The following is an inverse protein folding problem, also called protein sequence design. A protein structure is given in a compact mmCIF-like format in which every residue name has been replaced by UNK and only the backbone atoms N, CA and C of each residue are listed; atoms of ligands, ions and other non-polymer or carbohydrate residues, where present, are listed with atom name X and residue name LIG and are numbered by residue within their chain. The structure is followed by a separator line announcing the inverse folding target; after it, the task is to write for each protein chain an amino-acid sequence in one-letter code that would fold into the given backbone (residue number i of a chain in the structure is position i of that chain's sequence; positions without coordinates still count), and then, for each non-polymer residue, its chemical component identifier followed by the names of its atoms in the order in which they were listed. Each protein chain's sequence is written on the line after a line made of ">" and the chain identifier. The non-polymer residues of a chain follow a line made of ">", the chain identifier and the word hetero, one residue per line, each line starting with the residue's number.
data_IF_225153502386
#
_entry.id   IF_225153502386
#
_cell.length_a   1.000
_cell.length_b   1.000
_cell.length_c   1.000
_cell.angle_alpha   90.00
_cell.angle_beta   90.00
_cell.angle_gamma   90.00
#
_symmetry.space_group_name_H-M   'P 1'
#
loop_
_entity.id
_entity.type
_entity.pdbx_description
1 polymer ?
#
# COMPACT_ATOMS: atom_id res chain seq x y z
N UNK A 1 -29.41 25.04 -32.55
CA UNK A 1 -29.94 25.80 -31.08
C UNK A 1 -30.02 24.42 -29.72
N UNK A 2 -29.54 24.75 -28.52
CA UNK A 2 -29.22 23.84 -27.63
C UNK A 2 -28.13 22.88 -27.56
N UNK A 3 -27.31 22.93 -26.78
CA UNK A 3 -26.61 21.67 -26.35
C UNK A 3 -26.84 21.26 -25.05
N UNK A 4 -26.78 19.74 -25.34
CA UNK A 4 -26.79 19.18 -23.95
C UNK A 4 -24.94 19.11 -23.57
N UNK A 5 -24.97 19.65 -22.47
CA UNK A 5 -23.61 19.06 -21.91
C UNK A 5 -23.40 17.86 -21.34
N UNK A 6 -22.70 17.08 -20.89
CA UNK A 6 -22.33 15.58 -20.52
C UNK A 6 -21.69 16.46 -19.78
N UNK A 7 -22.20 16.48 -18.16
CA UNK A 7 -21.18 16.18 -16.95
C UNK A 7 -20.35 14.54 -17.01
N UNK A 8 -19.12 14.46 -17.48
CA UNK A 8 -17.61 13.87 -16.59
C UNK A 8 -17.89 14.01 -15.31
N UNK A 9 -18.19 13.26 -14.71
CA UNK A 9 -17.70 13.37 -13.50
C UNK A 9 -16.78 12.44 -13.03
N UNK A 10 -15.17 13.15 -13.39
CA UNK A 10 -14.48 12.54 -13.22
C UNK A 10 -13.64 12.38 -11.62
N UNK A 11 -14.13 11.45 -10.99
CA UNK A 11 -13.04 10.50 -9.72
C UNK A 11 -11.76 10.85 -9.96
N UNK A 12 -11.03 11.59 -9.96
CA UNK A 12 -9.47 11.92 -9.73
C UNK A 12 -9.48 11.31 -8.14
N UNK A 13 -9.37 10.76 -8.04
CA UNK A 13 -8.49 10.07 -6.58
C UNK A 13 -7.17 11.00 -6.67
N UNK A 14 -7.52 12.47 -6.01
CA UNK A 14 -6.45 13.46 -5.20
C UNK A 14 -5.72 12.27 -4.38
N UNK A 15 -4.60 12.19 -4.90
CA UNK A 15 -3.38 11.73 -3.94
C UNK A 15 -3.12 13.02 -3.31
N UNK A 16 -3.91 13.84 -2.29
CA UNK A 16 -3.17 15.27 -1.93
C UNK A 16 -1.91 14.69 -1.60
N UNK A 17 -1.22 15.13 -2.72
CA UNK A 17 0.45 15.25 -1.89
C UNK A 17 0.61 16.73 -1.02
N UNK A 18 0.08 16.52 0.04
CA UNK A 18 0.38 17.63 1.28
C UNK A 18 1.57 17.51 1.11
N UNK A 19 2.15 18.68 0.08
CA UNK A 19 3.87 19.38 0.76
C UNK A 19 3.46 20.33 1.73
N UNK A 20 3.23 19.00 3.18
CA UNK A 20 3.73 19.85 4.23
C UNK A 20 5.23 20.09 3.72
N UNK A 21 5.51 21.35 2.97
CA UNK A 21 6.43 22.25 4.27
C UNK A 21 6.00 22.29 5.64
N UNK A 22 6.19 21.72 6.34
CA UNK A 22 6.60 21.81 7.87
C UNK A 22 7.80 22.75 7.76
N UNK A 23 7.57 23.78 8.29
CA UNK A 23 8.59 24.81 8.66
C UNK A 23 9.43 23.63 9.48
N UNK A 24 10.75 23.14 9.27
CA UNK A 24 11.71 22.70 10.59
C UNK A 24 11.44 22.94 11.58
N UNK A 25 10.19 22.17 12.91
CA UNK A 25 9.73 22.56 13.88
C UNK A 25 11.57 22.83 14.43
N UNK A 26 11.87 24.15 14.95
CA UNK A 26 13.21 23.98 15.24
C UNK A 26 12.74 23.74 16.68
N UNK A 27 13.50 22.15 16.89
CA UNK A 27 13.71 21.35 18.36
C UNK A 27 13.66 22.08 19.40
N UNK A 28 11.93 21.80 19.95
CA UNK A 28 11.71 22.39 21.20
C UNK A 28 12.09 21.61 22.39
N UNK A 29 13.13 22.16 22.98
CA UNK A 29 13.50 21.62 24.45
C UNK A 29 12.54 20.92 24.74
N UNK A 30 12.60 19.60 25.08
CA UNK A 30 11.52 18.91 25.76
C UNK A 30 11.14 19.27 26.98
N UNK A 31 9.79 19.03 27.31
CA UNK A 31 9.49 19.39 28.73
C UNK A 31 9.54 18.64 29.96
N UNK A 32 10.38 17.44 29.73
CA UNK A 32 10.95 16.57 30.86
C UNK A 32 12.14 17.23 31.45
N UNK A 33 12.95 18.21 30.19
CA UNK A 33 14.25 18.78 30.44
C UNK A 33 14.16 19.45 32.12
N UNK A 34 12.59 20.06 32.23
CA UNK A 34 12.45 21.13 33.40
C UNK A 34 12.03 20.51 34.85
N UNK A 35 12.14 18.99 35.14
CA UNK A 35 11.39 18.50 36.24
C UNK A 35 13.04 17.95 36.94
N UNK A 36 14.08 18.23 36.68
CA UNK A 36 15.40 17.45 37.33
C UNK A 36 15.98 18.84 38.02
N UNK A 37 15.03 19.06 38.84
CA UNK A 37 15.64 20.00 39.64
C UNK A 37 16.82 19.55 40.89
N UNK A 38 17.80 19.22 41.02
CA UNK A 38 18.75 19.06 41.19
C UNK A 38 19.99 18.97 41.50
N UNK A 39 20.42 18.72 40.13
CA UNK A 39 21.82 19.26 39.47
C UNK A 39 22.22 20.27 38.62
N UNK A 40 23.43 20.79 39.47
CA UNK A 40 23.90 22.52 38.66
C UNK A 40 24.61 22.70 37.23
N UNK A 41 24.10 21.22 36.18
CA UNK A 41 23.84 20.89 35.26
C UNK A 41 22.68 21.05 34.39
N UNK A 42 21.47 20.49 35.40
CA UNK A 42 20.04 21.02 34.58
C UNK A 42 19.47 22.12 34.94
N UNK A 43 20.53 23.37 35.96
CA UNK A 43 19.81 24.91 35.69
C UNK A 43 20.29 25.45 34.42
N UNK A 44 21.93 24.86 34.54
CA UNK A 44 22.38 25.70 33.52
C UNK A 44 21.73 25.17 31.92
N UNK A 45 22.09 24.00 31.92
CA UNK A 45 20.92 23.58 30.72
C UNK A 45 20.16 23.78 30.56
N UNK A 46 18.85 24.97 31.11
CA UNK A 46 17.65 25.16 31.29
C UNK A 46 17.71 26.80 31.03
N UNK A 47 18.88 27.34 31.34
CA UNK A 47 18.95 28.67 31.08
C UNK A 47 19.71 28.67 29.45
N UNK A 48 20.50 27.88 29.13
CA UNK A 48 21.23 27.31 27.61
C UNK A 48 20.07 27.61 26.49
N UNK A 49 18.63 26.62 27.41
CA UNK A 49 17.96 26.58 26.37
C UNK A 49 17.19 28.15 26.28
N UNK A 50 16.70 28.70 27.20
CA UNK A 50 15.86 30.04 27.60
C UNK A 50 17.00 30.47 26.32
N UNK A 51 18.27 30.71 26.35
CA UNK A 51 19.10 31.69 25.21
C UNK A 51 18.64 31.09 23.96
N UNK A 52 18.32 29.65 24.06
CA UNK A 52 17.74 29.12 22.41
C UNK A 52 16.77 30.16 21.94
N UNK A 53 15.60 29.68 22.75
CA UNK A 53 14.61 30.21 22.88
C UNK A 53 14.52 32.12 22.38
N UNK A 54 15.31 32.53 22.95
CA UNK A 54 15.23 34.23 22.96
C UNK A 54 16.20 34.48 21.62
N UNK A 55 16.72 33.26 20.89
CA UNK A 55 17.67 33.88 19.57
C UNK A 55 18.85 34.34 20.38
N UNK A 56 19.56 34.22 21.43
CA UNK A 56 20.65 34.77 22.06
C UNK A 56 22.31 33.97 21.97
N UNK A 57 22.25 33.71 20.86
CA UNK A 57 22.96 32.35 20.22
C UNK A 57 24.54 32.56 20.52
N UNK A 58 25.12 33.24 21.06
CA UNK A 58 26.13 33.77 21.30
C UNK A 58 26.27 33.11 22.67
N UNK A 59 25.07 33.67 23.72
CA UNK A 59 25.27 33.16 24.97
C UNK A 59 24.38 31.54 25.58
N UNK A 60 24.10 31.22 24.65
CA UNK A 60 23.52 29.56 24.07
C UNK A 60 25.21 29.02 24.43
N UNK A 61 25.51 29.26 23.46
CA UNK A 61 27.22 28.64 22.87
C UNK A 61 27.96 28.59 24.36
N UNK A 62 28.12 29.82 24.80
CA UNK A 62 28.47 29.64 26.16
C UNK A 62 28.32 29.06 27.56
N UNK A 63 26.96 28.80 27.44
CA UNK A 63 26.12 28.08 27.92
C UNK A 63 26.31 26.52 28.13
N UNK A 64 25.93 26.04 27.18
CA UNK A 64 26.30 24.83 26.94
C UNK A 64 27.48 24.37 26.16
N UNK A 65 28.89 24.79 26.32
CA UNK A 65 29.84 24.41 26.58
C UNK A 65 30.47 24.22 27.80
N UNK A 66 29.83 25.02 28.56
CA UNK A 66 30.12 24.66 30.36
C UNK A 66 29.75 23.39 30.78
N UNK A 67 28.12 23.26 30.49
CA UNK A 67 26.92 22.08 30.49
C UNK A 67 27.40 21.11 30.29
N UNK A 68 28.40 20.84 29.11
CA UNK A 68 29.39 19.66 28.22
C UNK A 68 29.87 19.27 29.16
N UNK A 69 31.15 20.21 29.48
CA UNK A 69 32.57 19.69 29.97
C UNK A 69 31.96 19.53 31.72
N UNK A 70 30.55 19.90 32.29
CA UNK A 70 30.25 18.93 33.74
C UNK A 70 30.33 17.47 33.43
N UNK A 71 30.11 17.49 32.48
CA UNK A 71 30.10 15.23 31.83
C UNK A 71 28.74 14.95 32.44
N UNK A 72 28.14 15.66 33.02
CA UNK A 72 26.42 15.39 33.80
C UNK A 72 25.20 14.51 32.79
N UNK A 73 24.42 14.74 33.25
CA UNK A 73 23.46 13.66 32.45
C UNK A 73 22.59 14.43 31.43
N UNK A 74 23.08 16.13 31.18
CA UNK A 74 22.97 16.72 29.96
C UNK A 74 24.05 17.65 29.03
N UNK A 75 25.21 16.38 29.04
CA UNK A 75 26.15 16.53 28.57
C UNK A 75 25.86 16.29 26.88
N UNK A 76 25.29 15.15 26.94
CA UNK A 76 25.17 14.94 25.33
C UNK A 76 23.97 15.97 24.39
N UNK A 77 23.42 16.14 25.27
CA UNK A 77 22.45 16.95 24.99
C UNK A 77 22.70 18.94 24.55
N UNK A 78 23.77 19.32 25.53
CA UNK A 78 24.33 20.57 25.76
C UNK A 78 25.45 20.50 24.56
N UNK A 79 26.63 19.27 23.98
CA UNK A 79 27.17 19.10 22.93
C UNK A 79 25.98 19.30 21.55
N UNK A 80 24.78 18.79 21.58
CA UNK A 80 23.89 19.22 19.79
C UNK A 80 23.31 20.98 20.02
N UNK A 81 23.39 21.21 21.19
CA UNK A 81 22.52 22.68 21.63
C UNK A 81 23.61 23.64 21.47
N UNK A 82 24.69 23.32 21.58
CA UNK A 82 26.15 24.12 21.14
C UNK A 82 25.81 24.15 20.00
N UNK A 83 26.08 22.91 19.08
CA UNK A 83 26.78 23.04 17.58
C UNK A 83 25.52 23.61 16.98
N UNK A 84 23.89 23.87 17.07
CA UNK A 84 22.93 24.13 16.52
C UNK A 84 23.30 25.72 16.67
N UNK A 85 23.76 26.52 17.77
CA UNK A 85 23.18 27.54 18.32
C UNK A 85 25.13 28.35 17.56
N UNK A 86 25.73 27.47 17.66
CA UNK A 86 27.10 27.78 16.79
C UNK A 86 26.66 28.06 15.19
N UNK A 87 25.81 27.42 14.44
CA UNK A 87 25.22 27.23 12.98
C UNK A 87 24.50 28.65 13.36
N UNK A 88 23.78 28.68 13.47
CA UNK A 88 22.74 30.12 14.14
C UNK A 88 23.60 31.18 14.08
N UNK A 89 24.63 31.35 15.12
CA UNK A 89 25.43 32.47 14.77
C UNK A 89 26.26 32.23 13.10
N UNK A 90 26.31 31.58 12.67
CA UNK A 90 27.02 31.45 11.76
C UNK A 90 28.84 31.07 11.52
N UNK A 91 28.39 30.32 12.43
CA UNK A 91 29.78 29.79 12.32
C UNK A 91 29.98 27.76 12.50
N UNK A 92 29.87 27.42 11.11
CA UNK A 92 29.30 26.04 10.49
C UNK A 92 30.48 25.28 10.96
N UNK A 93 32.20 25.61 10.78
CA UNK A 93 32.61 25.16 11.09
C UNK A 93 32.86 24.42 12.92
N UNK A 94 32.71 25.57 13.55
CA UNK A 94 32.58 24.88 14.84
C UNK A 94 31.96 24.22 14.97
N UNK A 95 30.15 24.21 14.55
CA UNK A 95 29.15 23.15 14.92
C UNK A 95 29.33 21.98 14.13
N UNK A 96 30.21 21.74 12.55
CA UNK A 96 30.73 20.33 12.59
C UNK A 96 31.61 19.80 13.42
N UNK A 97 32.65 20.58 14.12
CA UNK A 97 33.14 20.07 15.13
C UNK A 97 32.78 20.14 16.25
N UNK A 98 31.66 20.36 16.86
CA UNK A 98 31.17 20.01 17.92
C UNK A 98 30.12 18.30 17.57
N UNK A 99 29.76 18.37 16.74
CA UNK A 99 28.84 17.34 16.28
C UNK A 99 29.92 16.16 16.15
N UNK A 100 30.98 16.89 15.82
CA UNK A 100 32.34 15.31 15.40
C UNK A 100 32.71 15.02 16.58
N UNK A 101 32.91 15.82 18.26
CA UNK A 101 33.11 15.65 19.53
C UNK A 101 31.84 15.24 19.99
N UNK A 102 30.36 15.23 19.95
CA UNK A 102 29.73 14.41 20.36
C UNK A 102 29.87 12.77 20.09
N UNK A 103 30.12 12.79 18.74
CA UNK A 103 30.44 11.52 18.33
C UNK A 103 31.59 10.43 18.85
N UNK A 104 32.76 11.11 19.14
CA UNK A 104 33.86 10.77 19.69
C UNK A 104 33.48 10.33 21.15
N UNK A 105 32.70 11.15 21.57
CA UNK A 105 33.00 11.51 22.96
C UNK A 105 31.44 10.34 23.48
N UNK A 106 29.97 10.30 22.69
CA UNK A 106 29.02 9.33 22.92
C UNK A 106 28.42 9.36 22.27
N UNK A 107 29.31 8.07 21.39
CA UNK A 107 28.99 6.97 20.74
C UNK A 107 27.85 6.81 20.26
N UNK A 108 26.48 6.23 21.79
CA UNK A 108 25.26 5.63 21.61
C UNK A 108 24.59 6.90 22.09
N UNK A 109 24.58 8.15 21.84
CA UNK A 109 24.24 9.17 22.12
C UNK A 109 22.49 9.28 21.32
N UNK A 110 21.52 9.50 21.65
CA UNK A 110 20.04 9.62 20.93
C UNK A 110 19.99 11.56 20.25
N UNK A 111 21.09 11.89 20.39
CA UNK A 111 21.56 13.23 19.67
C UNK A 111 22.26 13.34 18.67
N UNK A 112 23.13 12.07 18.06
CA UNK A 112 23.57 11.53 17.03
C UNK A 112 22.93 12.05 15.22
N UNK A 113 21.42 11.59 15.65
CA UNK A 113 20.81 11.59 14.39
C UNK A 113 20.23 13.00 14.42
N UNK A 114 20.15 14.43 15.12
CA UNK A 114 20.00 15.52 15.22
C UNK A 114 21.23 16.06 14.77
N UNK A 115 22.46 15.83 14.92
CA UNK A 115 23.91 16.11 15.06
C UNK A 115 24.23 16.22 13.33
N UNK A 116 23.72 14.81 12.97
CA UNK A 116 23.66 14.50 11.66
C UNK A 116 22.92 15.39 10.49
N UNK A 117 21.99 15.66 11.16
CA UNK A 117 20.54 16.57 10.28
C UNK A 117 21.10 18.03 9.87
N UNK A 118 21.88 18.59 11.24
CA UNK A 118 22.60 19.64 11.33
C UNK A 118 23.44 19.75 10.20
N UNK A 119 24.78 18.34 10.36
CA UNK A 119 25.61 19.04 9.82
C UNK A 119 25.27 18.84 7.69
N UNK A 120 24.56 18.01 7.51
CA UNK A 120 23.96 17.55 5.93
C UNK A 120 23.34 19.17 6.06
N UNK A 121 22.59 20.42 7.02
CA UNK A 121 22.31 21.64 6.02
C UNK A 121 23.40 22.21 6.58
N UNK A 122 24.33 22.28 7.42
CA UNK A 122 25.55 22.98 7.10
C UNK A 122 26.48 22.78 5.53
N UNK A 123 26.90 21.19 5.36
CA UNK A 123 27.40 21.02 3.87
C UNK A 123 26.58 21.89 2.71
N UNK A 124 25.07 21.19 3.03
CA UNK A 124 24.62 21.72 1.58
C UNK A 124 24.56 23.08 1.22
N UNK A 125 24.39 23.91 2.27
CA UNK A 125 24.52 25.35 2.13
C UNK A 125 26.43 25.84 1.87
N UNK A 126 27.36 25.12 2.13
CA UNK A 126 28.64 25.48 1.82
C UNK A 126 28.96 24.89 0.48
N UNK A 127 28.20 24.00 -0.35
CA UNK A 127 28.06 23.59 -1.72
C UNK A 127 29.15 22.61 -1.94
N UNK A 128 29.14 21.55 -0.67
CA UNK A 128 30.23 20.47 -0.24
C UNK A 128 29.21 19.38 0.43
N UNK A 129 28.58 18.82 -0.79
CA UNK A 129 27.82 17.87 -0.20
C UNK A 129 28.18 16.46 0.44
N UNK A 130 27.50 16.10 1.20
CA UNK A 130 27.91 14.36 1.88
C UNK A 130 27.97 13.72 0.87
N UNK A 131 28.90 12.84 0.42
CA UNK A 131 28.40 11.40 -0.30
C UNK A 131 28.18 10.16 0.29
N UNK A 132 27.01 10.18 0.29
CA UNK A 132 25.95 8.89 1.24
C UNK A 132 26.63 7.89 1.07
N UNK A 133 27.99 7.30 0.21
CA UNK A 133 28.50 6.57 0.35
C UNK A 133 29.75 6.03 1.16
N UNK A 134 30.46 7.22 1.84
CA UNK A 134 30.70 7.49 3.03
C UNK A 134 30.35 7.30 4.02
N UNK A 135 29.19 7.64 4.33
CA UNK A 135 28.48 7.80 5.28
C UNK A 135 28.10 6.70 6.48
N UNK A 136 28.49 6.24 7.21
CA UNK A 136 28.19 4.93 7.73
C UNK A 136 26.87 5.22 8.22
N UNK A 137 26.00 5.69 8.99
CA UNK A 137 24.94 6.02 9.28
C UNK A 137 23.56 5.90 8.01
N UNK A 138 23.25 4.83 8.18
CA UNK A 138 21.99 4.63 7.20
C UNK A 138 20.57 5.80 6.88
N UNK A 139 20.57 5.97 7.65
CA UNK A 139 19.93 7.06 8.14
C UNK A 139 20.07 8.56 7.25
N UNK A 140 21.58 9.26 8.15
CA UNK A 140 22.22 9.76 7.66
C UNK A 140 22.40 10.13 5.85
N UNK A 141 22.50 8.77 5.25
CA UNK A 141 22.52 8.30 4.24
C UNK A 141 21.29 8.36 3.08
N UNK A 142 20.09 8.19 3.60
CA UNK A 142 19.03 8.18 3.03
C UNK A 142 18.46 9.22 2.89
N UNK A 143 18.26 10.80 4.20
CA UNK A 143 18.45 11.61 4.13
C UNK A 143 19.16 12.83 3.10
N UNK A 144 20.58 12.37 2.60
CA UNK A 144 21.41 12.71 1.82
C UNK A 144 21.10 12.34 0.45
N UNK A 145 20.47 11.15 0.35
CA UNK A 145 19.71 11.09 -0.89
C UNK A 145 18.88 11.52 -1.30
N UNK A 146 17.16 12.22 -0.50
CA UNK A 146 16.59 12.79 -0.57
C UNK A 146 16.89 14.17 -0.69
N UNK A 147 17.83 14.68 -0.08
CA UNK A 147 18.01 15.88 -0.80
C UNK A 147 18.76 16.05 -1.98
N UNK A 148 19.72 15.45 -2.44
CA UNK A 148 20.42 15.75 -3.38
C UNK A 148 19.23 15.38 -4.91
N UNK A 149 18.11 14.34 -4.67
CA UNK A 149 17.24 14.47 -5.67
C UNK A 149 16.85 15.60 -5.71
N UNK A 150 16.78 16.95 -4.70
CA UNK A 150 15.95 18.43 -4.95
C UNK A 150 16.77 19.49 -5.28
N UNK A 151 17.90 19.01 -5.58
CA UNK A 151 18.58 20.18 -5.59
C UNK A 151 19.57 19.82 -7.42
N UNK A 152 20.30 18.40 -7.42
CA UNK A 152 20.87 17.87 -8.84
C UNK A 152 20.50 16.56 -9.27
N UNK A 153 19.52 15.98 -10.08
CA UNK A 153 18.97 15.10 -10.89
C UNK A 153 20.48 14.45 -11.48
N UNK A 154 20.68 15.10 -12.04
CA UNK A 154 21.68 14.59 -12.92
C UNK A 154 22.95 13.62 -11.95
N UNK A 155 23.35 14.33 -10.49
CA UNK A 155 24.48 14.12 -10.29
C UNK A 155 24.07 12.65 -9.26
N UNK A 156 22.78 13.11 -8.69
CA UNK A 156 22.13 12.30 -8.01
C UNK A 156 21.80 11.04 -8.55
N UNK A 157 21.48 10.72 -9.52
CA UNK A 157 21.03 9.30 -10.53
C UNK A 157 22.20 8.65 -10.14
N UNK A 158 23.65 8.71 -10.99
CA UNK A 158 24.72 8.22 -11.15
C UNK A 158 24.87 7.47 -9.71
N UNK A 159 25.37 8.16 -8.56
CA UNK A 159 24.73 7.98 -7.17
C UNK A 159 24.05 6.94 -6.56
N UNK A 160 23.16 6.96 -6.90
CA UNK A 160 21.87 6.12 -6.78
C UNK A 160 21.99 4.70 -7.53
N UNK A 161 22.76 4.89 -8.44
CA UNK A 161 22.72 3.57 -9.39
C UNK A 161 23.80 2.81 -8.86
N UNK A 162 25.03 3.57 -7.78
CA UNK A 162 26.02 2.81 -7.22
C UNK A 162 25.75 2.35 -6.15
N UNK A 163 25.19 2.98 -5.28
CA UNK A 163 24.12 2.19 -4.27
C UNK A 163 23.37 1.06 -4.57
N UNK A 164 22.36 0.64 -5.50
CA UNK A 164 21.95 -0.26 -6.59
C UNK A 164 22.60 -1.52 -6.54
N UNK A 165 23.96 -1.26 -7.35
CA UNK A 165 24.67 -2.41 -7.51
C UNK A 165 25.74 -2.55 -6.64
N UNK A 166 26.00 -1.91 -5.76
CA UNK A 166 26.94 -1.92 -4.45
C UNK A 166 26.56 -2.63 -3.50
N UNK A 167 27.70 -3.31 -2.66
CA UNK A 167 27.21 -4.06 -1.20
C UNK A 167 26.22 -3.43 -0.03
N UNK A 168 25.25 -2.52 -0.19
CA UNK A 168 24.69 -2.13 0.39
C UNK A 168 23.56 -2.80 0.85
N UNK A 169 23.38 -2.64 2.64
CA UNK A 169 22.00 -2.97 3.35
C UNK A 169 21.01 -2.76 2.22
N UNK A 170 19.88 -4.18 2.29
CA UNK A 170 18.71 -3.54 1.31
C UNK A 170 17.82 -2.24 1.54
N UNK A 171 17.20 -2.51 2.76
CA UNK A 171 16.60 -1.02 3.42
C UNK A 171 17.43 -0.07 2.71
N UNK A 172 18.61 0.34 2.37
CA UNK A 172 19.18 1.50 1.79
C UNK A 172 18.58 1.60 0.19
N UNK A 173 19.54 0.30 -0.61
CA UNK A 173 19.02 0.04 -1.93
C UNK A 173 17.30 0.08 -2.16
N UNK A 174 16.12 -0.16 -1.42
CA UNK A 174 15.24 0.08 -1.98
C UNK A 174 14.50 1.61 -1.61
N UNK A 175 14.72 2.49 -0.40
CA UNK A 175 14.99 3.26 -0.77
C UNK A 175 16.08 4.46 -1.92
N UNK A 176 16.76 4.25 -1.86
CA UNK A 176 17.22 4.43 -3.53
C UNK A 176 16.40 4.51 -4.81
N UNK A 177 16.02 3.22 -4.58
CA UNK A 177 14.92 2.56 -6.02
C UNK A 177 13.95 3.45 -6.04
N UNK A 178 13.23 3.87 -4.38
CA UNK A 178 12.10 4.54 -4.29
C UNK A 178 12.38 6.44 -4.85
N UNK A 179 13.72 6.81 -4.50
CA UNK A 179 14.17 8.35 -4.55
C UNK A 179 14.14 8.12 -6.47
N UNK A 180 14.79 7.29 -6.77
CA UNK A 180 14.96 7.08 -8.22
C UNK A 180 13.72 7.06 -8.92
N UNK A 181 12.23 6.57 -8.29
CA UNK A 181 11.23 6.75 -8.77
C UNK A 181 10.51 7.93 -8.64
N UNK A 182 10.68 9.04 -8.30
CA UNK A 182 10.28 10.37 -8.06
C UNK A 182 11.06 10.79 -8.99
N UNK A 183 12.20 10.84 -9.61
CA UNK A 183 12.99 11.46 -10.72
C UNK A 183 12.19 10.94 -12.18
N UNK A 184 11.50 12.38 -12.96
CA UNK A 184 11.42 11.95 -13.86
C UNK A 184 12.83 12.05 -14.88
N UNK A 185 13.53 11.81 -14.91
CA UNK A 185 14.82 11.74 -15.53
C UNK A 185 14.84 10.30 -16.38
N UNK A 186 15.29 10.24 -18.02
CA UNK A 186 15.24 8.93 -18.55
C UNK A 186 16.39 8.10 -17.96
N UNK A 187 17.20 8.52 -17.07
CA UNK A 187 18.02 7.88 -17.04
C UNK A 187 17.75 6.71 -15.48
N UNK A 188 17.18 7.37 -14.48
CA UNK A 188 16.68 6.96 -13.65
C UNK A 188 15.79 6.23 -14.30
N UNK A 189 14.80 6.10 -15.32
CA UNK A 189 14.00 5.03 -15.42
C UNK A 189 14.84 4.06 -16.10
N UNK A 190 15.88 3.81 -16.83
CA UNK A 190 16.63 3.28 -17.50
C UNK A 190 17.27 2.36 -15.89
N UNK A 191 17.81 2.74 -14.79
CA UNK A 191 18.25 2.17 -13.89
C UNK A 191 17.06 1.01 -13.28
N UNK A 192 15.78 1.93 -13.17
CA UNK A 192 14.90 1.04 -12.64
C UNK A 192 14.62 -0.12 -13.30
N UNK A 193 14.57 -0.01 -14.72
CA UNK A 193 14.37 -1.02 -15.41
C UNK A 193 15.56 -2.00 -15.65
N UNK A 194 16.73 -1.90 -15.37
CA UNK A 194 17.93 -2.55 -15.28
C UNK A 194 17.59 -3.70 -13.76
N UNK A 195 17.31 -2.67 -13.10
CA UNK A 195 16.85 -3.44 -11.60
C UNK A 195 15.81 -4.12 -11.61
N UNK A 196 14.15 -4.07 -12.54
CA UNK A 196 13.74 -4.78 -12.64
C UNK A 196 13.91 -6.27 -13.76
N UNK A 197 14.98 -6.10 -14.19
CA UNK A 197 15.33 -7.18 -15.32
C UNK A 197 16.36 -7.97 -14.25
N UNK A 198 16.40 -7.68 -12.95
CA UNK A 198 16.97 -8.57 -11.62
C UNK A 198 18.63 -8.06 -11.22
N UNK A 199 19.19 -7.00 -11.80
CA UNK A 199 20.44 -6.85 -11.52
C UNK A 199 20.82 -6.45 -10.02
N UNK A 200 19.81 -6.31 -9.01
CA UNK A 200 20.07 -6.12 -7.70
C UNK A 200 19.61 -6.85 -6.65
N UNK A 201 18.97 -8.03 -7.00
CA UNK A 201 18.61 -9.41 -6.62
C UNK A 201 16.76 -9.35 -6.86
N UNK A 202 16.22 -10.04 -6.24
CA UNK A 202 14.40 -10.77 -6.56
C UNK A 202 13.56 -9.48 -5.79
N UNK A 203 14.52 -9.40 -4.27
CA UNK A 203 13.33 -8.32 -3.25
C UNK A 203 13.23 -6.72 -4.39
N UNK A 204 14.34 -6.47 -4.53
CA UNK A 204 14.27 -4.78 -5.43
C UNK A 204 13.90 -5.01 -7.05
N UNK A 205 13.89 -6.53 -7.19
CA UNK A 205 13.63 -6.70 -8.70
C UNK A 205 11.60 -6.36 -8.50
N UNK A 206 11.16 -7.02 -7.70
CA UNK A 206 9.49 -6.56 -6.80
C UNK A 206 9.47 -5.72 -7.01
N UNK A 207 10.01 -4.88 -6.37
CA UNK A 207 10.16 -3.53 -5.68
C UNK A 207 10.20 -2.21 -7.55
N UNK A 208 11.12 -2.74 -8.13
CA UNK A 208 11.10 -2.28 -9.31
C UNK A 208 9.72 -2.34 -10.72
N UNK A 209 9.66 -3.63 -10.13
CA UNK A 209 8.05 -4.25 -11.37
C UNK A 209 7.18 -3.23 -10.95
N UNK A 210 7.48 -3.09 -9.51
CA UNK A 210 6.20 -2.43 -9.07
C UNK A 210 5.96 -0.42 -9.10
N UNK A 211 7.17 -0.23 -9.21
CA UNK A 211 7.71 1.24 -9.34
C UNK A 211 7.11 1.21 -10.60
N UNK A 212 7.32 0.65 -11.53
CA UNK A 212 7.31 0.79 -13.28
C UNK A 212 5.97 0.67 -13.63
N UNK A 213 5.37 0.11 -13.09
CA UNK A 213 3.59 -0.37 -13.02
C UNK A 213 3.18 1.10 -12.83
N UNK A 214 3.21 1.45 -11.65
CA UNK A 214 2.45 2.96 -11.08
C UNK A 214 3.23 4.04 -11.91
N UNK A 215 4.30 3.97 -12.40
CA UNK A 215 5.07 5.04 -12.75
C UNK A 215 4.60 5.21 -14.10
N UNK A 216 4.64 4.31 -14.93
CA UNK A 216 4.59 4.17 -16.28
C UNK A 216 3.20 4.06 -17.09
N UNK A 217 2.36 3.41 -16.26
CA UNK A 217 1.08 2.51 -16.50
C UNK A 217 1.15 1.46 -17.89
N UNK A 218 0.71 1.58 -18.50
CA UNK A 218 0.38 1.09 -19.75
C UNK A 218 1.60 0.78 -20.80
N UNK A 219 2.99 1.84 -20.67
CA UNK A 219 4.10 1.94 -21.07
C UNK A 219 4.66 0.95 -20.57
N UNK A 220 4.81 0.22 -19.29
CA UNK A 220 5.31 -0.78 -19.03
C UNK A 220 5.01 -2.06 -19.36
N UNK A 221 4.16 -2.37 -20.22
CA UNK A 221 3.36 -3.41 -20.65
C UNK A 221 4.45 -4.40 -21.36
N UNK A 222 5.76 -3.82 -22.01
CA UNK A 222 6.36 -4.60 -22.42
C UNK A 222 7.44 -4.84 -21.66
N UNK A 223 7.75 -4.20 -21.18
CA UNK A 223 9.02 -4.16 -20.25
C UNK A 223 8.66 -5.66 -19.36
N UNK A 224 7.47 -5.24 -18.43
CA UNK A 224 7.08 -6.14 -17.91
C UNK A 224 6.82 -7.85 -18.38
N UNK A 225 6.12 -7.78 -19.56
CA UNK A 225 6.18 -9.16 -20.18
C UNK A 225 7.43 -10.17 -20.57
N UNK A 226 8.66 -8.91 -21.13
CA UNK A 226 10.13 -9.48 -21.25
C UNK A 226 10.27 -9.66 -20.06
N UNK A 227 10.78 -9.14 -18.95
CA UNK A 227 10.90 -9.88 -17.38
C UNK A 227 10.27 -10.93 -17.46
N UNK A 228 8.77 -10.98 -17.40
CA UNK A 228 8.24 -12.09 -16.84
C UNK A 228 8.65 -13.94 -17.43
N UNK A 229 8.63 -13.69 -19.14
CA UNK A 229 9.53 -14.99 -19.78
C UNK A 229 10.77 -15.29 -19.51
N UNK A 230 11.13 -13.97 -18.89
CA UNK A 230 12.90 -14.71 -18.44
C UNK A 230 13.13 -15.03 -17.07
N UNK A 231 11.85 -14.19 -15.96
CA UNK A 231 12.05 -14.58 -14.57
C UNK A 231 11.72 -16.00 -14.48
N UNK A 232 12.47 -16.68 -13.53
CA UNK A 232 12.21 -17.84 -12.95
C UNK A 232 11.68 -17.86 -11.59
N UNK A 233 11.68 -16.56 -10.91
CA UNK A 233 11.30 -16.79 -9.49
C UNK A 233 9.85 -16.50 -9.50
N UNK A 234 8.92 -17.02 -8.54
CA UNK A 234 7.53 -17.45 -8.49
C UNK A 234 7.18 -16.00 -8.00
N UNK A 235 7.64 -15.38 -7.02
CA UNK A 235 7.58 -13.97 -6.33
C UNK A 235 7.96 -12.89 -7.36
N UNK A 236 8.26 -13.03 -8.04
CA UNK A 236 9.26 -11.70 -9.19
C UNK A 236 7.63 -12.14 -10.36
N UNK A 237 7.27 -13.18 -11.13
CA UNK A 237 6.27 -13.35 -11.67
C UNK A 237 4.50 -13.08 -11.41
N UNK A 238 4.66 -13.60 -9.91
CA UNK A 238 3.69 -12.96 -9.08
C UNK A 238 3.49 -11.44 -8.94
N UNK A 239 4.22 -10.48 -9.04
CA UNK A 239 4.47 -9.15 -8.73
C UNK A 239 3.99 -8.57 -10.06
N UNK A 240 4.46 -9.29 -10.96
CA UNK A 240 4.33 -8.64 -12.43
C UNK A 240 2.70 -8.95 -12.63
N UNK A 241 2.01 -10.78 -12.58
CA UNK A 241 1.05 -10.38 -12.81
C UNK A 241 -0.12 -9.11 -12.02
N UNK A 242 0.36 -9.15 -10.53
CA UNK A 242 -0.54 -8.10 -9.77
C UNK A 242 -0.29 -6.72 -10.24
N UNK A 243 0.78 -6.25 -11.25
CA UNK A 243 1.31 -5.16 -11.51
C UNK A 243 0.40 -4.73 -12.92
N UNK A 244 -0.32 -5.83 -13.27
CA UNK A 244 -0.86 -5.70 -14.55
C UNK A 244 -2.75 -4.85 -14.15
N UNK A 245 -3.22 -5.43 -13.08
CA UNK A 245 -4.71 -4.97 -12.03
C UNK A 245 -3.88 -3.31 -13.23
N UNK A 246 -2.72 -2.51 -12.53
CA UNK A 246 -2.55 -0.94 -12.57
C UNK A 246 -2.09 -0.32 -13.74
N UNK A 247 -1.57 -1.75 -14.76
CA UNK A 247 -1.58 -1.15 -16.25
C UNK A 247 -2.31 -1.19 -17.10
N UNK A 248 -3.38 -2.22 -16.78
CA UNK A 248 -5.00 -2.38 -17.73
C UNK A 248 -4.52 -3.54 -18.71
N UNK A 249 -3.84 -4.12 -18.49
CA UNK A 249 -3.43 -5.42 -19.23
C UNK A 249 -4.27 -6.69 -19.50
N UNK A 250 -5.39 -6.78 -19.28
CA UNK A 250 -6.34 -8.12 -19.38
C UNK A 250 -5.39 -9.41 -20.42
N UNK A 251 -4.98 -9.05 -21.36
CA UNK A 251 -4.89 -9.75 -22.42
C UNK A 251 -3.38 -10.91 -21.76
N UNK A 252 -2.54 -10.22 -21.09
CA UNK A 252 -1.31 -10.93 -20.34
C UNK A 252 -1.78 -11.72 -19.18
N UNK A 253 -3.24 -11.01 -18.64
CA UNK A 253 -3.03 -12.14 -17.77
C UNK A 253 -3.84 -13.50 -18.32
N UNK A 254 -4.78 -12.96 -18.89
CA UNK A 254 -5.46 -14.50 -20.00
C UNK A 254 -4.44 -15.75 -20.57
N UNK A 255 -2.91 -14.93 -20.84
CA UNK A 255 -2.56 -15.37 -21.65
C UNK A 255 -1.74 -16.50 -20.33
N UNK A 256 -0.98 -15.44 -19.22
CA UNK A 256 -0.80 -16.48 -17.91
C UNK A 256 -1.24 -17.51 -17.72
N UNK A 257 -3.10 -16.91 -17.60
CA UNK A 257 -4.12 -17.93 -16.57
C UNK A 257 -3.71 -19.29 -17.51
N UNK A 258 -3.22 -19.06 -19.29
CA UNK A 258 -3.88 -20.45 -19.92
C UNK A 258 -2.49 -21.34 -20.10
N UNK A 259 -1.23 -20.72 -19.84
CA UNK A 259 0.31 -21.29 -20.09
C UNK A 259 1.12 -21.62 -19.00
N UNK A 260 0.89 -21.02 -17.51
CA UNK A 260 1.42 -21.21 -16.64
C UNK A 260 1.31 -22.30 -16.04
N UNK A 261 2.12 -23.44 -15.51
CA UNK A 261 1.87 -24.42 -14.98
C UNK A 261 1.74 -24.73 -13.42
N UNK A 262 2.18 -23.34 -12.50
CA UNK A 262 2.32 -23.11 -11.39
C UNK A 262 0.96 -22.94 -11.11
N UNK A 263 0.26 -23.40 -9.88
CA UNK A 263 -1.11 -23.30 -9.66
C UNK A 263 -1.42 -21.43 -8.97
N UNK A 264 -0.17 -21.59 -8.14
CA UNK A 264 -0.33 -20.38 -7.35
C UNK A 264 0.09 -18.69 -8.64
N UNK A 265 0.47 -19.17 -9.36
CA UNK A 265 0.74 -18.19 -10.56
C UNK A 265 -0.90 -18.17 -11.38
N UNK A 266 -1.52 -19.32 -12.10
CA UNK A 266 -3.05 -19.44 -12.52
C UNK A 266 -3.78 -18.52 -11.52
N UNK A 267 -3.68 -18.79 -10.21
CA UNK A 267 -4.88 -18.26 -9.23
C UNK A 267 -4.51 -16.82 -9.25
N UNK A 268 -2.75 -16.36 -9.06
CA UNK A 268 -2.92 -14.94 -9.28
C UNK A 268 -3.33 -14.08 -10.74
N UNK A 269 -3.04 -14.82 -11.93
CA UNK A 269 -3.45 -14.03 -12.44
C UNK A 269 -5.20 -13.92 -12.91
N UNK A 270 -5.56 -15.09 -12.34
CA UNK A 270 -7.90 -14.97 -12.53
C UNK A 270 -8.22 -14.09 -11.65
N UNK A 271 -7.42 -14.36 -10.40
CA UNK A 271 -7.88 -12.85 -8.87
C UNK A 271 -7.85 -11.75 -9.81
N UNK A 272 -6.82 -11.70 -10.24
CA UNK A 272 -6.31 -10.02 -11.01
C UNK A 272 -7.08 -9.88 -11.75
N UNK A 273 -7.74 -10.78 -12.72
CA UNK A 273 -8.61 -10.69 -13.70
C UNK A 273 -9.68 -10.24 -13.17
N UNK A 274 -10.74 -11.18 -12.32
CA UNK A 274 -11.51 -10.67 -11.45
C UNK A 274 -11.31 -9.31 -10.55
N UNK A 275 -10.59 -8.56 -9.89
CA UNK A 275 -10.49 -6.95 -9.62
C UNK A 275 -10.12 -6.23 -10.54
N UNK A 276 -9.90 -6.56 -11.56
CA UNK A 276 -10.04 -5.39 -13.12
C UNK A 276 -11.24 -5.35 -13.53
N UNK A 277 -12.62 -6.32 -13.35
CA UNK A 277 -13.63 -6.44 -13.78
C UNK A 277 -13.79 -6.94 -15.02
N UNK A 278 -12.57 -8.37 -15.45
CA UNK A 278 -12.45 -8.76 -16.61
C UNK A 278 -13.27 -10.06 -16.66
N UNK A 279 -14.63 -9.58 -16.61
CA UNK A 279 -15.97 -10.83 -16.44
C UNK A 279 -15.58 -11.82 -17.93
N UNK A 280 -15.77 -11.12 -19.17
CA UNK A 280 -15.48 -11.87 -20.28
C UNK A 280 -14.69 -12.36 -20.44
N UNK A 281 -13.32 -12.04 -20.20
CA UNK A 281 -11.96 -13.10 -20.10
C UNK A 281 -12.25 -13.91 -18.85
N UNK A 282 -12.95 -13.78 -17.58
CA UNK A 282 -12.71 -15.12 -16.77
C UNK A 282 -13.49 -16.21 -17.66
N UNK A 283 -14.85 -15.67 -17.98
CA UNK A 283 -15.77 -16.55 -18.38
C UNK A 283 -15.36 -17.55 -19.85
N UNK A 284 -14.15 -17.18 -20.72
CA UNK A 284 -13.50 -17.12 -21.63
C UNK A 284 -12.84 -18.58 -20.83
N UNK A 285 -11.77 -18.06 -19.90
CA UNK A 285 -11.10 -19.16 -19.09
C UNK A 285 -11.99 -20.44 -18.15
N UNK A 286 -13.00 -20.05 -18.19
CA UNK A 286 -14.21 -20.64 -17.33
C UNK A 286 -14.64 -22.14 -18.41
N UNK A 287 -15.03 -21.71 -19.76
CA UNK A 287 -15.31 -22.87 -20.60
C UNK A 287 -13.88 -23.40 -21.23
N UNK A 288 -12.68 -22.71 -21.71
CA UNK A 288 -11.58 -23.44 -21.32
C UNK A 288 -10.80 -24.63 -20.59
N UNK A 289 -11.34 -24.59 -19.39
CA UNK A 289 -10.81 -25.43 -18.38
C UNK A 289 -11.57 -26.42 -18.20
N UNK A 290 -11.46 -27.84 -17.78
CA UNK A 290 -11.91 -28.90 -17.15
C UNK A 290 -11.62 -29.08 -16.17
N UNK A 291 -10.53 -28.84 -15.24
CA UNK A 291 -10.74 -28.81 -13.84
C UNK A 291 -11.49 -27.98 -13.05
N UNK A 292 -12.31 -28.83 -12.19
CA UNK A 292 -13.07 -28.48 -11.38
C UNK A 292 -12.92 -27.40 -10.04
N UNK A 293 -11.36 -27.48 -9.62
CA UNK A 293 -11.02 -26.43 -9.24
C UNK A 293 -10.83 -25.23 -9.50
N UNK A 294 -10.32 -25.15 -10.80
CA UNK A 294 -9.82 -24.08 -11.68
C UNK A 294 -10.82 -23.54 -11.85
N UNK A 295 -12.52 -24.07 -12.57
CA UNK A 295 -13.84 -23.50 -12.32
C UNK A 295 -14.35 -23.07 -11.12
N UNK A 296 -13.80 -24.15 -9.92
CA UNK A 296 -14.46 -23.14 -8.80
C UNK A 296 -13.35 -21.62 -8.38
N UNK A 297 -12.46 -21.95 -8.91
CA UNK A 297 -11.40 -20.32 -8.47
C UNK A 297 -12.14 -19.19 -9.21
N UNK A 298 -11.93 -19.62 -10.44
CA UNK A 298 -12.70 -18.44 -11.95
C UNK A 298 -14.53 -17.86 -11.05
N UNK A 299 -15.03 -18.77 -10.39
CA UNK A 299 -16.48 -18.64 -10.23
C UNK A 299 -15.97 -17.50 -8.94
N UNK A 300 -15.28 -18.39 -8.10
CA UNK A 300 -15.11 -17.25 -6.59
C UNK A 300 -14.31 -15.82 -7.39
N UNK A 301 -13.68 -15.48 -8.20
CA UNK A 301 -12.65 -14.44 -9.18
C UNK A 301 -14.27 -13.12 -9.84
N UNK A 302 -15.44 -13.90 -10.04
CA UNK A 302 -16.88 -13.02 -10.61
C UNK A 302 -16.71 -12.46 -9.82
N UNK A 303 -17.06 -12.23 -8.15
CA UNK A 303 -17.41 -11.42 -7.29
C UNK A 303 -16.59 -10.41 -7.02
N UNK A 304 -15.23 -10.39 -7.01
CA UNK A 304 -14.21 -9.10 -7.30
C UNK A 304 -14.97 -8.74 -8.85
N UNK A 305 -14.91 -9.03 -9.55
CA UNK A 305 -15.69 -8.29 -11.04
C UNK A 305 -16.98 -7.04 -10.57
N UNK A 306 -17.24 -7.33 -9.56
CA UNK A 306 -18.74 -6.85 -9.37
C UNK A 306 -19.29 -6.52 -10.39
N UNK A 307 -20.13 -6.20 -10.66
CA UNK A 307 -21.59 -5.72 -12.05
C UNK A 307 -20.94 -6.63 -12.86
N UNK A 308 -19.79 -6.63 -13.66
CA UNK A 308 -19.39 -7.04 -14.81
C UNK A 308 -19.07 -9.27 -14.62
N UNK A 309 -19.20 -9.45 -13.70
CA UNK A 309 -19.49 -10.97 -12.93
C UNK A 309 -20.89 -11.54 -13.25
N UNK A 310 -21.71 -10.56 -12.63
CA UNK A 310 -23.48 -10.86 -12.88
C UNK A 310 -23.74 -11.95 -14.28
N UNK A 311 -23.82 -10.77 -15.54
CA UNK A 311 -24.15 -12.07 -16.30
C UNK A 311 -23.28 -13.28 -16.74
N UNK A 312 -22.23 -13.48 -16.30
CA UNK A 312 -21.39 -14.37 -16.19
C UNK A 312 -21.70 -15.61 -15.34
N UNK A 313 -22.18 -15.16 -14.01
CA UNK A 313 -22.56 -16.20 -12.76
C UNK A 313 -23.86 -16.77 -13.33
N UNK A 314 -24.74 -15.58 -13.85
CA UNK A 314 -25.93 -16.34 -14.47
C UNK A 314 -25.61 -17.01 -15.41
N UNK A 315 -24.95 -16.86 -16.60
CA UNK A 315 -24.85 -17.87 -17.59
C UNK A 315 -24.64 -19.51 -16.71
N UNK A 316 -23.62 -19.28 -16.03
CA UNK A 316 -23.12 -20.78 -15.62
C UNK A 316 -23.58 -21.21 -14.44
N UNK A 317 -24.94 -20.64 -13.45
CA UNK A 317 -25.89 -21.42 -12.52
C UNK A 317 -27.26 -21.62 -13.63
N UNK A 318 -27.43 -21.29 -14.77
CA UNK A 318 -28.11 -21.80 -15.77
C UNK A 318 -28.04 -22.89 -16.51
N UNK A 319 -26.35 -23.14 -16.74
CA UNK A 319 -26.08 -24.02 -17.89
C UNK A 319 -24.95 -25.16 -17.53
N UNK A 320 -24.21 -24.55 -16.23
CA UNK A 320 -23.16 -26.17 -15.40
C UNK A 320 -24.12 -27.21 -14.96
N UNK A 321 -23.60 -27.98 -15.77
CA UNK A 321 -23.80 -29.28 -15.56
C UNK A 321 -23.46 -29.64 -13.54
N UNK A 322 -22.22 -29.34 -13.46
CA UNK A 322 -21.44 -29.82 -11.35
C UNK A 322 -22.67 -29.36 -10.67
N UNK A 323 -23.31 -29.96 -10.18
CA UNK A 323 -24.27 -29.65 -9.19
C UNK A 323 -23.11 -28.23 -8.13
N UNK A 324 -22.03 -28.76 -7.76
CA UNK A 324 -21.05 -27.77 -6.96
C UNK A 324 -20.96 -26.48 -7.21
N UNK A 325 -20.86 -26.82 -8.53
CA UNK A 325 -20.24 -25.23 -9.22
C UNK A 325 -21.29 -24.37 -9.22
N UNK A 326 -22.30 -25.46 -10.01
CA UNK A 326 -23.82 -24.62 -10.68
C UNK A 326 -24.00 -23.80 -9.17
N UNK A 327 -24.37 -24.77 -7.95
CA UNK A 327 -24.68 -23.95 -6.31
C UNK A 327 -23.61 -22.71 -6.35
N UNK A 328 -22.52 -23.16 -6.39
CA UNK A 328 -21.67 -22.54 -6.29
C UNK A 328 -21.57 -21.20 -7.01
N UNK A 329 -21.69 -20.74 -8.29
CA UNK A 329 -22.12 -19.69 -8.62
C UNK A 329 -23.76 -18.67 -8.88
N UNK A 330 -25.01 -19.67 -7.96
CA UNK A 330 -25.56 -19.24 -7.70
C UNK A 330 -25.55 -18.42 -6.45
N UNK A 331 -24.68 -18.95 -5.45
CA UNK A 331 -24.65 -17.76 -4.38
C UNK A 331 -23.78 -16.99 -4.15
N UNK A 332 -22.73 -17.26 -5.44
CA UNK A 332 -21.55 -16.15 -6.01
C UNK A 332 -22.29 -14.70 -6.36
N UNK A 333 -23.78 -15.13 -7.13
CA UNK A 333 -24.28 -14.18 -8.12
C UNK A 333 -25.14 -13.49 -7.11
N UNK A 334 -25.74 -13.71 -6.28
CA UNK A 334 -26.39 -12.94 -4.72
C UNK A 334 -25.49 -11.59 -4.09
N UNK A 335 -24.02 -12.31 -4.37
CA UNK A 335 -22.77 -11.26 -3.44
C UNK A 335 -22.48 -10.18 -4.50
N UNK A 336 -22.59 -10.85 -5.73
CA UNK A 336 -21.70 -9.67 -7.28
C UNK A 336 -22.62 -8.67 -7.78
N UNK A 337 -24.54 -9.25 -7.32
CA UNK A 337 -25.51 -8.47 -8.13
C UNK A 337 -26.11 -8.00 -6.71
N UNK A 338 -26.30 -8.10 -5.43
CA UNK A 338 -27.31 -7.97 -4.80
C UNK A 338 -28.81 -7.96 -5.00
N UNK A 339 -29.15 -7.22 -4.73
CA UNK A 339 -31.02 -7.33 -4.67
C UNK A 339 -31.16 -7.17 -6.27
N UNK A 340 -30.25 -6.87 -7.32
CA UNK A 340 -30.43 -6.72 -8.90
C UNK A 340 -30.84 -8.19 -9.45
N UNK A 341 -30.54 -8.91 -8.68
CA UNK A 341 -30.65 -10.42 -9.42
C UNK A 341 -31.42 -11.22 -8.51
N UNK A 342 -32.08 -10.67 -7.46
CA UNK A 342 -33.46 -11.32 -6.62
C UNK A 342 -34.65 -11.81 -7.47
N UNK A 343 -35.11 -11.30 -8.51
CA UNK A 343 -35.78 -12.08 -9.43
C UNK A 343 -34.98 -13.64 -10.11
N UNK A 344 -33.89 -13.21 -10.50
CA UNK A 344 -33.35 -14.31 -11.16
C UNK A 344 -32.97 -15.83 -9.88
N UNK A 345 -32.97 -15.19 -8.37
CA UNK A 345 -32.62 -16.22 -7.73
C UNK A 345 -34.05 -16.91 -7.24
N UNK A 346 -35.11 -15.62 -7.31
CA UNK A 346 -36.96 -16.00 -7.32
C UNK A 346 -36.56 -17.43 -8.03
N UNK A 347 -37.01 -17.29 -8.97
CA UNK A 347 -37.41 -18.21 -10.12
C UNK A 347 -35.88 -19.51 -10.20
N UNK A 348 -35.05 -19.03 -9.97
CA UNK A 348 -34.29 -20.33 -9.33
C UNK A 348 -34.84 -21.16 -8.56
N UNK A 349 -34.71 -20.95 -7.16
CA UNK A 349 -35.72 -21.07 -6.37
C UNK A 349 -36.79 -22.22 -6.18
N UNK A 350 -37.99 -21.47 -7.27
CA UNK A 350 -39.06 -22.09 -7.41
C UNK A 350 -39.09 -23.15 -8.56
N UNK A 351 -38.14 -23.19 -9.76
CA UNK A 351 -38.32 -23.85 -10.50
C UNK A 351 -37.25 -24.86 -10.71
N UNK A 352 -36.75 -25.21 -9.22
CA UNK A 352 -35.85 -26.64 -9.12
C UNK A 352 -36.38 -27.31 -8.09
N UNK A 353 -35.89 -28.41 -8.35
CA UNK A 353 -37.28 -29.62 -7.79
C UNK A 353 -35.77 -29.69 -6.56
N UNK A 354 -34.54 -29.66 -7.09
CA UNK A 354 -33.25 -30.14 -6.24
C UNK A 354 -32.88 -29.39 -5.14
N UNK A 355 -33.67 -29.93 -3.49
CA UNK A 355 -32.96 -28.92 -1.95
C UNK A 355 -31.90 -28.43 -1.94
N UNK A 356 -31.01 -28.71 -2.76
CA UNK A 356 -29.49 -28.05 -2.43
C UNK A 356 -29.35 -26.82 -3.28
N UNK A 357 -29.79 -26.85 -4.13
CA UNK A 357 -30.11 -25.66 -5.13
C UNK A 357 -31.35 -24.35 -4.76
N UNK A 358 -32.14 -25.13 -4.09
CA UNK A 358 -33.11 -24.37 -3.58
C UNK A 358 -32.30 -23.50 -2.52
N UNK A 359 -31.15 -24.31 -1.45
CA UNK A 359 -31.66 -23.64 -0.37
C UNK A 359 -29.87 -22.81 -1.07
N UNK A 360 -29.37 -22.88 -2.09
CA UNK A 360 -28.74 -22.09 -2.50
C UNK A 360 -29.28 -20.71 -3.25
N UNK A 361 -30.18 -20.87 -3.77
CA UNK A 361 -30.89 -19.62 -4.29
C UNK A 361 -31.48 -18.72 -2.98
N UNK A 362 -31.97 -19.89 -1.98
CA UNK A 362 -32.64 -18.84 -0.66
C UNK A 362 -30.77 -18.08 -0.29
N UNK A 363 -29.58 -18.94 0.23
CA UNK A 363 -28.72 -18.14 0.54
C UNK A 363 -28.11 -17.06 -0.56
N UNK A 364 -28.48 -17.23 -1.55
CA UNK A 364 -28.14 -16.28 -2.46
C UNK A 364 -29.15 -14.92 -2.06
N UNK A 365 -30.06 -14.91 -1.80
CA UNK A 365 -31.02 -14.03 -1.30
C UNK A 365 -30.77 -13.39 0.04
N UNK A 366 -30.11 -14.01 0.35
CA UNK A 366 -29.65 -13.52 1.93
C UNK A 366 -28.39 -12.55 1.87
N UNK A 367 -27.67 -12.89 0.91
CA UNK A 367 -25.90 -12.58 0.61
C UNK A 367 -26.52 -11.22 0.53
N UNK A 368 -27.51 -11.24 -0.57
CA UNK A 368 -28.19 -10.26 -1.73
C UNK A 368 -28.62 -9.14 -0.66
N UNK A 369 -29.05 -9.19 0.30
CA UNK A 369 -29.51 -8.23 1.83
C UNK A 369 -30.97 -8.47 1.39
N UNK A 370 -32.25 -9.34 0.13
CA UNK A 370 -33.39 -9.59 0.22
C UNK A 370 -34.00 -10.05 0.92
N UNK A 371 -34.75 -9.19 2.07
CA UNK A 371 -35.35 -9.69 3.30
C UNK A 371 -37.05 -10.15 2.54
N UNK A 372 -37.75 -8.95 1.60
CA UNK A 372 -38.83 -9.30 0.95
C UNK A 372 -38.99 -10.64 0.39
N UNK A 373 -38.18 -10.81 -1.03
CA UNK A 373 -38.48 -12.44 -1.43
C UNK A 373 -38.06 -13.23 -0.58
N UNK A 374 -37.08 -13.24 0.13
CA UNK A 374 -37.25 -14.50 1.49
C UNK A 374 -38.46 -14.75 2.37
N UNK A 375 -39.08 -13.67 2.49
CA UNK A 375 -40.46 -13.86 3.35
C UNK A 375 -41.65 -14.52 2.28
N UNK A 376 -41.57 -14.02 1.25
CA UNK A 376 -42.21 -13.99 0.30
C UNK A 376 -42.32 -15.55 0.10
N UNK A 377 -40.75 -15.94 0.11
CA UNK A 377 -40.55 -17.35 -0.47
C UNK A 377 -41.46 -18.70 1.09
N UNK A 378 -40.73 -18.05 2.15
CA UNK A 378 -41.30 -18.73 3.18
C UNK A 378 -42.33 -18.61 3.36
N UNK A 379 -43.19 -17.52 3.16
CA UNK A 379 -44.84 -18.24 2.98
C UNK A 379 -45.39 -19.01 2.76
N UNK A 380 -44.87 -19.16 1.38
CA UNK A 380 -45.15 -20.13 0.10
C UNK A 380 -44.52 -21.15 0.52
N UNK A 381 -44.05 -21.63 0.82
CA UNK A 381 -42.97 -22.85 0.97
C UNK A 381 -43.94 -23.86 2.05
N UNK A 382 -44.35 -25.14 0.93
CA UNK A 382 -45.47 -26.10 1.96
C UNK A 382 -44.19 -27.10 2.55
N UNK A 383 -42.63 -27.37 2.25
CA UNK A 383 -42.04 -28.24 3.02
C UNK A 383 -41.47 -27.60 4.10
N UNK A 384 -41.67 -28.51 5.44
CA UNK A 384 -41.48 -28.02 6.70
C UNK A 384 -40.13 -27.86 6.85
N UNK A 385 -38.93 -28.84 6.28
CA UNK A 385 -37.44 -28.29 6.21
C UNK A 385 -37.15 -27.13 5.69
N UNK A 386 -37.53 -27.07 4.66
CA UNK A 386 -37.06 -25.68 3.81
C UNK A 386 -37.93 -24.46 4.22
N UNK A 387 -39.18 -24.03 5.02
CA UNK A 387 -39.33 -23.50 5.42
C UNK A 387 -38.72 -22.77 6.83
N UNK A 388 -38.21 -23.99 7.59
CA UNK A 388 -37.35 -23.75 8.66
C UNK A 388 -36.23 -23.19 8.21
N UNK A 389 -35.40 -23.41 6.86
CA UNK A 389 -34.01 -22.81 6.66
C UNK A 389 -34.29 -21.60 5.90
N UNK A 390 -35.68 -21.15 5.47
CA UNK A 390 -35.94 -19.63 5.04
C UNK A 390 -35.77 -18.80 6.29
N UNK A 391 -36.64 -19.41 7.43
CA UNK A 391 -36.64 -18.87 8.56
C UNK A 391 -35.37 -18.86 9.69
N UNK A 392 -34.42 -19.18 8.84
CA UNK A 392 -33.24 -19.48 9.83
C UNK A 392 -32.36 -18.68 9.41
N UNK A 393 -32.52 -18.43 7.77
CA UNK A 393 -31.69 -17.72 6.82
C UNK A 393 -31.89 -15.71 7.18
N UNK A 394 -33.87 -15.77 7.05
CA UNK A 394 -34.48 -14.61 7.67
C UNK A 394 -33.98 -14.25 9.46
N UNK A 395 -33.82 -14.98 10.19
CA UNK A 395 -33.25 -15.13 11.36
C UNK A 395 -31.90 -14.49 11.89
N UNK A 396 -31.11 -14.29 10.33
CA UNK A 396 -29.73 -13.88 11.05
C UNK A 396 -29.67 -12.11 9.72
N UNK A 397 -31.02 -11.36 9.62
CA UNK A 397 -31.08 -10.47 8.86
C UNK A 397 -31.71 -9.34 9.75
N UNK A 398 -30.81 -8.48 10.04
CA UNK A 398 -31.23 -7.15 10.73
C UNK A 398 -32.45 -6.08 9.39
N UNK A 399 -33.62 -7.16 9.10
CA UNK A 399 -34.35 -6.27 8.71
C UNK A 399 -35.79 -6.19 9.14
N UNK A 400 -36.42 -5.23 8.85
CA UNK A 400 -37.90 -4.63 9.18
C UNK A 400 -38.74 -5.85 9.11
N UNK A 401 -38.64 -6.14 7.53
CA UNK A 401 -39.79 -7.50 7.45
C UNK A 401 -39.61 -8.35 7.74
N UNK A 402 -38.26 -9.04 7.94
CA UNK A 402 -38.09 -10.29 8.51
C UNK A 402 -38.26 -10.59 9.71
N UNK A 403 -38.39 -9.41 10.56
CA UNK A 403 -38.84 -9.09 12.12
C UNK A 403 -40.38 -9.24 12.40
N UNK A 404 -41.03 -8.54 11.61
CA UNK A 404 -42.83 -8.41 11.01
C UNK A 404 -42.95 -9.91 10.68
N UNK A 405 -42.02 -10.86 10.00
CA UNK A 405 -42.45 -12.68 9.52
C UNK A 405 -42.03 -13.23 10.72
N UNK A 406 -41.12 -13.21 11.80
CA UNK A 406 -41.23 -13.83 13.08
C UNK A 406 -42.13 -13.50 13.49
N UNK A 407 -42.63 -12.20 14.21
CA UNK A 407 -43.84 -11.90 15.18
C UNK A 407 -45.14 -13.22 14.39
N UNK A 408 -45.44 -12.83 13.04
CA UNK A 408 -46.41 -13.65 12.37
C UNK A 408 -46.47 -14.87 12.82
N UNK A 409 -45.34 -15.44 12.45
CA UNK A 409 -44.70 -16.98 13.08
C UNK A 409 -45.36 -17.14 14.68
N UNK A 410 -45.44 -16.43 15.26
CA UNK A 410 -45.56 -16.44 16.76
C UNK A 410 -46.78 -16.22 16.88
N UNK A 411 -47.78 -15.69 16.44
CA UNK A 411 -49.10 -15.11 16.82
C UNK A 411 -49.98 -16.13 15.98
N UNK A 412 -49.53 -17.67 15.33
CA UNK A 412 -50.22 -18.48 14.86
C UNK A 412 -50.13 -19.57 15.59
#
# INVERSE_FOLDING_TARGET
>A
MTGKRWFLIFLAGAIMVVSLRMPAEEPQPSPAAVQSAGSNDGSLYADGTRAINESRWQDAVGIFDRVSRMRGEHAEGALYWKAYAENKEGQPANALSTCGELRKTYPQSRWLNECGALEIEIRGKSGDPVLPQTEPDQDLKLLALNALMQQDQSQAVPILEKILAGNQPEKLKSRALFVLAQSQSPQAETVIRQVAHGQSGPALQVSAIRILAAAQGKRANDTLADVYQHASDVHVKRAILQSYLITGDSSKLLTAARQETDPELVRTAVRTLGAMGAGQDLLTLYHATNSAQAKADIINSFIASGHNGVAPLTEIAQSEQDPELRRKAIRNLGIAGGKSVAPALVDTYQKNADVETKRAAAQALFLAGDAHDLVTLARAEEDVKMKEYLVQQLSQMHDQEASAYMLEILNK
#
